data_IF_595202474339
#
_entry.id   IF_595202474339
#
_cell.length_a   1.000
_cell.length_b   1.000
_cell.length_c   1.000
_cell.angle_alpha   90.00
_cell.angle_beta   90.00
_cell.angle_gamma   90.00
#
_symmetry.space_group_name_H-M   'P 1'
#
loop_
_entity.id
_entity.type
_entity.pdbx_description
1 polymer ?
#
# COMPACT_ATOMS: atom_id res chain seq x y z
N UNK A 1 -0.98 -4.84 19.63
CA UNK A 1 -2.13 -4.34 18.91
C UNK A 1 -1.61 -4.27 17.57
N UNK A 2 -1.97 -4.93 16.30
CA UNK A 2 -0.82 -5.19 15.40
C UNK A 2 -1.51 -3.86 14.30
N UNK A 3 -0.09 -3.33 14.37
CA UNK A 3 -0.49 -2.35 12.93
C UNK A 3 0.44 -2.49 11.63
N UNK A 4 -1.09 -2.51 11.08
CA UNK A 4 -1.01 -3.39 9.38
C UNK A 4 -0.34 -2.86 8.88
N UNK A 5 -0.51 -1.19 8.97
CA UNK A 5 -0.13 -0.11 7.92
C UNK A 5 1.71 -0.31 7.86
N UNK A 6 1.85 -0.23 8.94
CA UNK A 6 3.70 -0.47 9.63
C UNK A 6 3.96 -1.08 8.80
N UNK A 7 3.29 -2.88 9.10
CA UNK A 7 4.02 -4.19 8.47
C UNK A 7 3.89 -3.71 6.78
N UNK A 8 2.92 -3.34 6.51
CA UNK A 8 2.67 -3.00 4.63
C UNK A 8 4.60 -1.83 4.78
N UNK A 9 4.57 -0.83 5.56
CA UNK A 9 5.82 -0.14 5.24
C UNK A 9 7.12 -0.60 5.51
N UNK A 10 7.38 -1.73 6.81
CA UNK A 10 8.17 -2.28 6.75
C UNK A 10 8.92 -3.73 5.48
N UNK A 11 7.89 -3.74 4.98
CA UNK A 11 7.74 -4.87 3.54
C UNK A 11 8.72 -3.59 2.60
N UNK A 12 7.46 -2.78 2.40
CA UNK A 12 8.08 -1.81 1.08
C UNK A 12 10.08 -1.23 1.24
N UNK A 13 10.09 -0.93 2.24
CA UNK A 13 11.44 -0.54 3.21
C UNK A 13 12.23 -1.95 2.51
N UNK A 14 12.09 -3.10 2.55
CA UNK A 14 12.96 -4.44 2.13
C UNK A 14 12.93 -4.67 0.47
N UNK A 15 12.31 -3.48 -0.24
CA UNK A 15 11.78 -3.88 -1.53
C UNK A 15 11.83 -5.21 -2.20
N UNK A 16 11.72 -6.33 -1.36
CA UNK A 16 10.89 -7.17 -1.88
C UNK A 16 9.44 -7.38 -2.42
N UNK A 17 8.77 -7.41 -3.40
CA UNK A 17 7.82 -7.28 -4.32
C UNK A 17 7.18 -8.80 -3.73
N UNK A 18 7.71 -9.86 -3.59
CA UNK A 18 7.28 -10.89 -3.13
C UNK A 18 6.60 -10.70 -1.65
N UNK A 19 7.30 -10.18 -0.98
CA UNK A 19 6.86 -9.60 0.98
C UNK A 19 5.93 -8.58 1.08
N UNK A 20 5.89 -7.62 -0.42
CA UNK A 20 4.80 -6.61 -0.20
C UNK A 20 3.13 -7.54 -0.71
N UNK A 21 3.47 -8.09 -1.76
CA UNK A 21 2.58 -8.32 -2.29
C UNK A 21 1.97 -9.50 -1.70
N UNK A 22 2.68 -10.32 -0.68
CA UNK A 22 1.76 -11.32 -0.06
C UNK A 22 1.23 -11.04 0.88
N UNK A 23 0.82 -9.49 1.24
CA UNK A 23 0.11 -9.14 2.36
C UNK A 23 -1.09 -8.90 1.79
N UNK A 24 -1.12 -9.29 0.28
CA UNK A 24 -2.66 -8.67 -0.17
C UNK A 24 -3.55 -9.64 -0.08
N UNK A 25 -4.83 -9.83 -0.07
CA UNK A 25 -5.60 -10.74 -0.36
C UNK A 25 -5.75 -10.88 -2.14
N UNK A 26 -6.23 -12.18 -1.95
CA UNK A 26 -5.63 -13.27 -3.58
C UNK A 26 -6.53 -12.48 -4.40
N UNK A 27 -7.69 -11.68 -3.99
CA UNK A 27 -8.33 -10.73 -5.05
C UNK A 27 -8.29 -9.48 -4.72
N UNK A 28 -7.55 -8.91 -4.07
CA UNK A 28 -6.74 -7.55 -3.57
C UNK A 28 -6.62 -6.45 -4.92
N UNK A 29 -7.52 -5.63 -4.71
CA UNK A 29 -7.15 -4.61 -5.66
C UNK A 29 -6.04 -3.47 -5.59
N UNK A 30 -5.29 -3.01 -6.20
CA UNK A 30 -4.56 -2.33 -6.25
C UNK A 30 -3.89 -1.23 -7.08
N UNK A 31 -4.59 0.03 -6.73
CA UNK A 31 -4.81 1.51 -7.50
C UNK A 31 -3.53 2.50 -7.40
N UNK A 32 -2.48 1.37 -7.79
CA UNK A 32 -1.00 2.48 -7.38
C UNK A 32 -0.63 4.15 -8.28
N UNK A 33 -0.13 4.64 -7.18
CA UNK A 33 0.44 6.03 -7.69
C UNK A 33 1.28 5.94 -8.63
N UNK A 34 2.04 4.84 -9.12
CA UNK A 34 3.40 5.25 -10.31
C UNK A 34 2.48 3.88 -11.37
N UNK A 35 1.22 3.98 -11.87
CA UNK A 35 0.83 2.93 -12.94
C UNK A 35 -0.80 3.35 -12.83
N UNK A 36 -0.87 4.08 -14.11
CA UNK A 36 -2.54 3.94 -15.05
C UNK A 36 -2.89 2.47 -14.69
N UNK A 37 -2.64 1.30 -14.68
CA UNK A 37 -3.22 0.43 -14.69
C UNK A 37 -3.52 -0.22 -13.46
N UNK A 38 -4.88 -0.93 -13.64
CA UNK A 38 -5.58 -1.35 -12.44
C UNK A 38 -4.99 -2.92 -11.98
N UNK A 39 -4.51 -2.86 -11.08
CA UNK A 39 -4.05 -4.22 -10.22
C UNK A 39 -5.04 -5.00 -9.40
N UNK A 40 -5.60 -5.67 -10.31
CA UNK A 40 -6.78 -6.73 -9.75
C UNK A 40 -6.09 -8.34 -9.83
N UNK A 41 -6.08 -8.66 -8.37
CA UNK A 41 -5.24 -9.92 -7.57
C UNK A 41 -3.80 -10.20 -8.39
N UNK A 42 -3.37 -11.02 -7.16
CA UNK A 42 -1.95 -11.50 -6.55
C UNK A 42 -0.92 -11.12 -7.92
N UNK A 43 -1.06 -11.76 -8.89
CA UNK A 43 -0.46 -11.65 -10.16
C UNK A 43 -0.10 -10.22 -10.79
N UNK A 44 -1.04 -8.99 -10.42
CA UNK A 44 -0.86 -7.61 -11.03
C UNK A 44 -0.39 -7.16 -10.23
N UNK A 45 -0.48 -7.60 -8.90
CA UNK A 45 -0.17 -6.25 -7.66
C UNK A 45 1.25 -6.59 -7.53
N UNK A 46 2.23 -7.89 -7.99
CA UNK A 46 3.57 -8.76 -7.39
C UNK A 46 4.03 -7.42 -8.57
N UNK A 47 3.49 -7.92 -9.81
CA UNK A 47 3.86 -7.12 -11.17
C UNK A 47 4.12 -5.91 -10.95
N UNK A 48 3.56 -4.89 -10.36
CA UNK A 48 3.40 -3.23 -9.62
C UNK A 48 4.78 -3.19 -8.75
N UNK A 49 4.91 -4.36 -8.23
CA UNK A 49 6.05 -3.85 -6.69
C UNK A 49 7.11 -4.44 -7.82
N UNK A 50 7.12 -5.29 -8.47
CA UNK A 50 8.49 -5.57 -9.14
C UNK A 50 9.07 -4.50 -9.92
N UNK A 51 7.77 -3.85 -10.61
CA UNK A 51 8.56 -2.62 -11.40
C UNK A 51 8.85 -1.28 -11.01
N UNK A 52 7.78 -1.39 -9.38
CA UNK A 52 8.32 -0.10 -8.57
C UNK A 52 9.36 -0.12 -8.32
N UNK A 53 10.19 -1.38 -8.03
CA UNK A 53 11.36 -1.73 -6.80
C UNK A 53 12.70 -2.01 -8.26
N UNK A 54 12.20 -1.40 -9.35
CA UNK A 54 13.71 -1.12 -10.09
C UNK A 54 14.68 0.25 -9.46
N UNK A 55 13.12 1.03 -8.47
CA UNK A 55 14.18 1.99 -8.00
C UNK A 55 13.91 1.57 -6.18
N UNK A 56 15.07 2.67 -5.61
CA UNK A 56 14.92 1.78 -4.38
C UNK A 56 13.50 3.22 -3.57
N UNK A 57 12.72 2.54 -3.13
CA UNK A 57 11.83 2.78 -2.30
C UNK A 57 11.76 2.86 -1.04
N UNK A 58 11.22 3.99 -0.36
CA UNK A 58 10.78 4.31 1.22
C UNK A 58 9.60 4.92 1.59
N UNK A 59 9.03 5.08 2.55
CA UNK A 59 7.63 5.42 3.07
C UNK A 59 7.84 6.17 4.37
N UNK A 60 7.36 7.14 4.12
CA UNK A 60 7.12 8.20 5.92
C UNK A 60 5.49 8.30 5.73
N UNK A 61 4.60 7.81 6.87
CA UNK A 61 3.37 8.40 7.11
C UNK A 61 3.40 9.71 7.60
N UNK A 62 2.53 10.85 6.99
CA UNK A 62 2.62 11.85 7.60
C UNK A 62 1.07 12.43 8.54
N UNK A 63 -0.24 11.46 7.80
CA UNK A 63 -1.06 11.09 8.80
C UNK A 63 -1.80 9.78 8.78
N UNK A 64 -2.35 9.20 9.66
CA UNK A 64 -3.22 8.02 9.35
C UNK A 64 -4.41 8.19 10.09
N UNK A 65 -5.20 7.69 9.77
CA UNK A 65 -6.58 7.55 10.14
C UNK A 65 -7.12 6.20 10.10
N UNK A 66 -7.74 5.64 11.53
CA UNK A 66 -7.68 4.28 11.48
C UNK A 66 -9.26 3.88 12.27
N UNK A 67 -10.25 3.33 11.38
CA UNK A 67 -10.94 2.57 11.61
C UNK A 67 -11.33 1.26 12.07
N UNK A 68 -11.64 0.22 12.82
CA UNK A 68 -11.39 -0.99 13.16
C UNK A 68 -12.77 -1.65 13.64
N UNK A 69 -12.94 -2.27 12.87
CA UNK A 69 -14.26 -3.64 13.57
C UNK A 69 -12.93 -5.14 13.83
N UNK A 70 -13.83 -5.88 13.98
CA UNK A 70 -13.24 -7.33 14.37
C UNK A 70 -12.86 -8.25 12.91
N UNK A 71 -13.32 -7.72 11.94
CA UNK A 71 -13.39 -8.35 10.81
C UNK A 71 -12.76 -7.35 9.11
N UNK A 72 -12.80 -5.77 9.66
CA UNK A 72 -12.25 -4.94 8.72
C UNK A 72 -11.62 -3.87 9.28
N UNK A 73 -10.18 -3.60 8.64
CA UNK A 73 -10.04 -2.05 8.82
C UNK A 73 -10.04 -1.36 8.12
N UNK A 74 -10.44 0.21 8.09
CA UNK A 74 -10.11 0.92 6.86
C UNK A 74 -8.51 1.68 7.49
N UNK A 75 -7.64 2.45 6.90
CA UNK A 75 -6.65 3.49 7.19
C UNK A 75 -6.32 4.21 5.97
N UNK A 76 -6.55 5.39 6.15
CA UNK A 76 -6.44 6.37 5.34
C UNK A 76 -5.47 7.68 5.98
N UNK A 77 -4.81 7.90 4.70
CA UNK A 77 -4.08 9.71 5.57
C UNK A 77 -3.27 9.96 4.20
N UNK A 78 -2.16 10.43 4.47
CA UNK A 78 -0.84 11.10 3.90
C UNK A 78 0.05 10.40 4.49
N UNK A 79 1.20 9.77 3.08
CA UNK A 79 1.88 9.28 3.74
C UNK A 79 3.64 9.77 2.42
N UNK A 80 4.23 10.35 2.26
CA UNK A 80 5.61 10.28 1.50
C UNK A 80 6.42 9.42 0.77
N UNK A 81 6.53 8.84 -0.61
CA UNK A 81 7.08 7.98 -1.01
C UNK A 81 8.94 8.76 -1.37
N UNK A 82 9.87 7.94 -0.82
CA UNK A 82 11.13 8.48 -1.01
C UNK A 82 11.53 7.04 -2.24
N UNK A 83 11.68 8.00 -3.62
CA UNK A 83 11.66 6.96 -4.99
C UNK A 83 13.12 7.45 -5.14
N UNK A 84 14.25 6.92 -5.27
CA UNK A 84 15.59 7.37 -5.33
C UNK A 84 15.87 8.71 -4.83
N UNK A 85 15.72 9.27 -3.76
CA UNK A 85 15.93 9.93 -2.90
C UNK A 85 15.14 11.59 -3.67
N UNK A 86 14.33 11.24 -4.18
CA UNK A 86 12.81 11.96 -4.59
C UNK A 86 11.84 12.18 -3.49
N UNK A 87 11.09 13.09 -3.28
CA UNK A 87 10.03 12.64 -2.26
C UNK A 87 8.70 13.23 -3.20
N UNK A 88 7.75 12.24 -3.07
CA UNK A 88 6.50 12.06 -3.76
C UNK A 88 5.80 12.45 -2.44
N UNK A 89 4.56 13.41 -2.51
CA UNK A 89 3.73 13.49 -1.74
C UNK A 89 2.96 12.66 -2.17
N UNK A 90 1.53 11.93 -1.20
CA UNK A 90 0.80 11.14 -2.20
C UNK A 90 -0.59 10.95 -0.83
N UNK A 91 -1.48 11.06 -1.08
CA UNK A 91 -2.56 10.14 -0.10
C UNK A 91 -2.95 8.79 -0.33
N UNK A 92 -3.42 8.01 0.56
CA UNK A 92 -3.76 6.62 0.44
C UNK A 92 -4.69 6.29 1.22
N UNK A 93 -5.78 5.35 0.87
CA UNK A 93 -6.40 4.17 1.43
C UNK A 93 -5.98 2.99 1.81
N UNK A 94 -6.64 2.44 2.71
CA UNK A 94 -6.06 0.85 3.02
C UNK A 94 -7.87 0.51 3.25
N UNK A 95 -8.26 -1.14 2.85
CA UNK A 95 -9.02 -1.70 3.77
C UNK A 95 -8.46 -3.15 3.43
N UNK A 96 -8.43 -3.78 4.86
CA UNK A 96 -8.24 -4.41 5.02
C UNK A 96 -9.05 -5.62 5.61
N UNK A 97 -8.66 -6.69 5.27
CA UNK A 97 -10.16 -7.92 5.91
C UNK A 97 -9.63 -8.85 6.38
N UNK A 98 -10.08 -9.29 7.62
CA UNK A 98 -9.41 -10.17 8.62
C UNK A 98 -9.98 -12.02 8.18
N UNK A 99 -9.22 -12.41 7.78
CA UNK A 99 -9.42 -14.03 7.10
C UNK A 99 -8.84 -15.10 8.16
N UNK A 100 -9.61 -15.53 9.29
CA UNK A 100 -9.92 -16.41 9.99
C UNK A 100 -9.18 -15.44 11.26
N UNK A 101 -7.50 -15.79 11.40
CA UNK A 101 -6.33 -15.22 11.99
C UNK A 101 -5.60 -13.90 11.38
N UNK A 102 -5.37 -14.00 10.04
CA UNK A 102 -4.29 -13.16 9.39
C UNK A 102 -5.57 -11.92 9.03
N UNK A 103 -4.82 -10.99 8.72
CA UNK A 103 -5.33 -9.84 8.14
C UNK A 103 -4.65 -9.58 6.71
N UNK A 104 -5.57 -9.54 5.85
CA UNK A 104 -4.67 -9.29 4.22
C UNK A 104 -5.73 -7.25 3.61
N UNK A 105 -4.56 -6.84 2.84
CA UNK A 105 -5.12 -6.37 2.17
C UNK A 105 -5.89 -6.17 1.03
N UNK A 106 -7.30 -5.70 1.29
CA UNK A 106 -8.20 -6.04 0.40
C UNK A 106 -8.25 -5.13 -0.59
N UNK A 107 -8.29 -3.72 -0.65
CA UNK A 107 -8.17 -2.92 -1.55
C UNK A 107 -7.22 -1.53 -0.83
N UNK A 108 -6.15 -0.82 -1.72
CA UNK A 108 -5.27 0.22 -1.68
C UNK A 108 -5.24 0.60 -2.63
N UNK A 109 -5.90 2.22 -2.48
CA UNK A 109 -6.00 3.35 -3.34
C UNK A 109 -4.91 4.16 -2.56
N UNK A 110 -3.74 4.64 -4.03
CA UNK A 110 -2.49 5.61 -3.52
C UNK A 110 -2.47 6.33 -4.77
N UNK A 111 -2.75 7.96 -4.56
CA UNK A 111 -2.14 8.70 -5.98
C UNK A 111 -1.50 9.90 -4.96
N UNK A 112 -0.40 10.46 -5.66
CA UNK A 112 -0.31 11.89 -5.95
C UNK A 112 -1.24 12.87 -5.17
N UNK A 113 -0.63 13.53 -4.46
CA UNK A 113 -1.67 15.14 -3.74
C UNK A 113 -2.02 15.96 -5.57
N UNK A 114 -3.35 16.09 -5.54
CA UNK A 114 -3.98 16.64 -6.70
C UNK A 114 -2.89 18.31 -6.74
N UNK A 115 -2.92 18.83 -8.18
CA UNK A 115 -2.37 20.07 -7.79
C UNK A 115 -3.72 21.41 -7.65
N UNK A 116 -3.10 22.20 -6.90
CA UNK A 116 -4.21 23.57 -6.67
C UNK A 116 -4.63 23.99 -7.70
N UNK A 117 -6.22 23.93 -7.74
CA UNK A 117 -6.72 24.69 -8.36
C UNK A 117 -6.96 25.82 -8.36
#
# INVERSE_FOLDING_TARGET
>A
MIDLLHIWIEKINLNDAKQVSDLYHKNGLLLGTFSNIERNGQKLIIDYFENLFTSQVGVEIITKHEFKTESISTVSGLYNFEVDKKKIKARFSFVFIKNKLEWKILSHHSSVLPEKS
#
